data_IF_613866914927
#
_entry.id   IF_613866914927
#
_cell.length_a   1.000
_cell.length_b   1.000
_cell.length_c   1.000
_cell.angle_alpha   90.00
_cell.angle_beta   90.00
_cell.angle_gamma   90.00
#
_symmetry.space_group_name_H-M   'P 1'
#
loop_
_entity.id
_entity.type
_entity.pdbx_description
1 polymer ?
#
# COMPACT_ATOMS: atom_id res chain seq x y z
N UNK A 1 9.29 37.85 10.76
CA UNK A 1 8.97 37.82 12.18
C UNK A 1 7.08 37.00 12.72
N UNK A 2 7.12 35.76 12.90
CA UNK A 2 6.02 35.38 13.73
C UNK A 2 6.18 34.24 14.60
N UNK A 3 6.17 34.50 15.45
CA UNK A 3 7.02 33.89 16.79
C UNK A 3 5.91 32.92 17.00
N UNK A 4 6.30 31.78 17.57
CA UNK A 4 5.94 30.30 18.45
C UNK A 4 4.31 30.13 18.60
N UNK A 5 4.18 29.82 17.92
CA UNK A 5 2.95 28.37 18.75
C UNK A 5 3.84 27.56 18.98
N UNK A 6 4.13 27.51 20.76
CA UNK A 6 4.81 26.55 20.73
C UNK A 6 3.94 25.66 20.36
N UNK A 7 5.12 24.04 20.07
CA UNK A 7 4.32 22.77 19.60
C UNK A 7 3.32 22.34 20.40
N UNK A 8 2.03 22.63 20.09
CA UNK A 8 0.76 21.82 21.14
C UNK A 8 0.80 20.50 21.47
N UNK A 9 1.21 19.97 20.64
CA UNK A 9 1.55 18.32 20.41
C UNK A 9 2.22 17.85 21.60
N UNK A 10 3.56 18.61 21.87
CA UNK A 10 4.46 17.94 23.24
C UNK A 10 3.94 19.00 24.07
N UNK A 11 3.55 20.17 24.25
CA UNK A 11 2.35 20.49 25.45
C UNK A 11 1.24 19.72 26.15
N UNK A 12 0.76 19.00 25.26
CA UNK A 12 -0.49 18.06 25.85
C UNK A 12 0.45 16.77 26.49
N UNK A 13 -0.18 16.25 27.73
CA UNK A 13 0.05 15.09 28.33
C UNK A 13 -0.52 14.14 27.51
N UNK A 14 0.68 12.88 27.45
CA UNK A 14 0.68 11.57 26.55
C UNK A 14 -0.57 11.25 26.23
N UNK A 15 -1.30 11.11 27.82
CA UNK A 15 -2.85 10.10 27.91
C UNK A 15 -3.78 11.39 26.97
N UNK A 16 -3.73 12.51 26.55
CA UNK A 16 -4.03 13.33 26.30
C UNK A 16 -4.20 13.72 24.66
N UNK A 17 -3.07 13.41 24.11
CA UNK A 17 -2.32 13.61 22.87
C UNK A 17 -3.06 11.75 21.99
N UNK A 18 -2.92 10.99 22.95
CA UNK A 18 -3.65 8.74 22.45
C UNK A 18 -5.04 9.35 22.58
N UNK A 19 -5.66 10.28 23.35
CA UNK A 19 -7.13 10.08 23.28
C UNK A 19 -7.54 10.43 22.00
N UNK A 20 -6.64 12.09 21.80
CA UNK A 20 -7.17 12.53 20.42
C UNK A 20 -7.11 11.89 19.16
N UNK A 21 -6.12 11.03 19.45
CA UNK A 21 -5.92 10.41 17.78
C UNK A 21 -6.69 9.17 17.62
N UNK A 22 -6.85 8.68 18.98
CA UNK A 22 -8.10 7.29 18.93
C UNK A 22 -9.61 8.12 18.67
N UNK A 23 -9.91 8.91 18.93
CA UNK A 23 -11.44 10.05 18.74
C UNK A 23 -11.12 9.87 17.06
N UNK A 24 -10.23 10.87 16.27
CA UNK A 24 -10.32 10.60 14.97
C UNK A 24 -10.06 9.13 14.20
N UNK A 25 -9.60 8.47 14.81
CA UNK A 25 -9.48 7.17 14.22
C UNK A 25 -11.12 6.41 14.30
N UNK A 26 -11.46 6.34 15.48
CA UNK A 26 -12.86 5.79 15.67
C UNK A 26 -13.82 6.54 14.77
N UNK A 27 -13.71 8.00 14.20
CA UNK A 27 -14.38 8.80 13.28
C UNK A 27 -14.29 7.88 12.05
N UNK A 28 -13.27 7.94 11.53
CA UNK A 28 -12.70 7.79 10.22
C UNK A 28 -13.13 5.45 9.88
N UNK A 29 -12.76 5.46 11.48
CA UNK A 29 -13.13 4.04 11.40
C UNK A 29 -14.55 3.55 10.90
N UNK A 30 -15.49 4.33 11.72
CA UNK A 30 -17.48 4.62 10.84
C UNK A 30 -16.90 5.27 9.83
N UNK A 31 -16.89 6.35 9.08
CA UNK A 31 -17.04 6.38 8.02
C UNK A 31 -16.58 5.40 6.67
N UNK A 32 -15.49 4.77 7.11
CA UNK A 32 -15.04 3.83 6.17
C UNK A 32 -15.75 2.74 6.22
N UNK A 33 -16.50 2.36 6.84
CA UNK A 33 -17.29 0.91 7.46
C UNK A 33 -18.75 1.25 6.61
N UNK A 34 -19.31 2.24 6.00
CA UNK A 34 -20.29 2.72 5.58
C UNK A 34 -20.35 2.47 4.53
N UNK A 35 -21.00 1.89 4.09
CA UNK A 35 -21.53 1.45 2.35
C UNK A 35 -22.33 2.59 1.39
N UNK A 36 -22.37 3.10 0.51
CA UNK A 36 -21.13 3.14 -0.26
C UNK A 36 -20.22 4.34 0.55
N UNK A 37 -19.02 3.77 0.13
CA UNK A 37 -17.68 4.53 1.33
C UNK A 37 -17.49 5.83 0.41
N UNK A 38 -18.05 6.69 1.28
CA UNK A 38 -17.41 8.41 1.07
C UNK A 38 -16.36 8.95 0.96
N UNK A 39 -15.89 8.72 -0.76
CA UNK A 39 -14.57 9.02 -1.05
C UNK A 39 -14.95 10.62 -1.01
N UNK A 40 -15.10 11.73 0.09
CA UNK A 40 -15.48 12.48 -0.58
C UNK A 40 -14.56 13.76 0.38
N UNK A 41 -14.70 15.17 0.20
CA UNK A 41 -13.77 15.77 0.76
C UNK A 41 -13.59 15.90 2.51
N UNK A 42 -14.76 15.47 3.33
CA UNK A 42 -14.91 15.43 4.43
C UNK A 42 -13.68 14.17 5.11
N UNK A 43 -14.31 12.88 4.65
CA UNK A 43 -12.89 11.95 4.57
C UNK A 43 -11.73 12.06 4.64
N UNK A 44 -11.20 13.28 3.43
CA UNK A 44 -9.84 13.43 3.23
C UNK A 44 -9.59 14.44 4.71
N UNK A 45 -10.33 15.51 4.49
CA UNK A 45 -9.87 16.59 6.11
C UNK A 45 -9.60 15.57 6.89
N UNK A 46 -10.51 14.38 7.27
CA UNK A 46 -10.03 13.54 8.79
C UNK A 46 -8.71 13.12 8.56
N UNK A 47 -8.49 12.61 7.27
CA UNK A 47 -6.86 12.02 6.88
C UNK A 47 -6.05 12.86 7.30
N UNK A 48 -6.06 14.28 6.95
CA UNK A 48 -4.93 15.38 7.19
C UNK A 48 -4.90 15.65 8.47
N UNK A 49 -6.38 15.36 8.98
CA UNK A 49 -6.16 16.10 10.89
C UNK A 49 -5.29 14.72 11.45
N UNK A 50 -5.46 13.54 11.13
CA UNK A 50 -4.64 12.17 11.35
C UNK A 50 -2.77 12.24 10.71
N UNK A 51 -2.76 12.80 9.78
CA UNK A 51 -1.36 13.20 9.28
C UNK A 51 -0.67 14.42 9.67
N UNK A 52 -1.34 15.52 10.21
CA UNK A 52 -0.85 16.41 10.90
C UNK A 52 -0.63 16.14 12.47
N UNK A 53 -1.72 15.35 12.80
CA UNK A 53 -1.28 14.46 14.40
C UNK A 53 0.01 14.10 14.52
N UNK A 54 0.20 12.84 13.63
CA UNK A 54 1.55 12.20 12.93
C UNK A 54 2.60 12.58 13.11
N UNK A 55 2.61 13.91 12.16
CA UNK A 55 3.38 14.40 11.71
C UNK A 55 3.72 15.89 12.97
N UNK A 56 3.46 15.90 13.93
CA UNK A 56 3.38 16.80 15.12
C UNK A 56 4.26 15.55 16.13
N UNK A 57 3.63 14.27 16.23
CA UNK A 57 4.10 13.60 16.97
C UNK A 57 5.78 13.26 16.63
N UNK A 58 6.24 12.90 15.20
CA UNK A 58 7.37 12.35 14.51
C UNK A 58 8.42 13.77 15.26
N UNK A 59 7.90 14.83 15.51
CA UNK A 59 8.54 16.01 16.27
C UNK A 59 8.94 15.96 17.38
N UNK A 60 8.20 15.27 18.14
CA UNK A 60 8.22 15.42 19.48
C UNK A 60 9.65 14.50 19.99
N UNK A 61 10.58 14.85 20.86
CA UNK A 61 11.58 14.14 21.38
C UNK A 61 11.62 12.15 21.81
N UNK A 62 11.85 12.00 22.39
CA UNK A 62 11.76 10.51 22.82
C UNK A 62 11.99 11.00 24.44
N UNK A 63 11.58 10.42 25.52
CA UNK A 63 10.64 9.61 25.27
C UNK A 63 8.67 9.63 25.17
N UNK A 64 8.66 11.16 24.71
CA UNK A 64 7.40 11.63 24.59
C UNK A 64 6.49 11.10 23.63
N UNK A 65 7.07 10.37 22.23
CA UNK A 65 6.82 10.51 20.94
C UNK A 65 6.20 8.97 20.87
N UNK A 66 4.79 8.99 20.81
CA UNK A 66 3.74 7.60 20.48
C UNK A 66 4.58 7.05 19.59
N UNK A 67 4.11 5.55 19.95
CA UNK A 67 4.39 4.65 18.38
C UNK A 67 4.05 5.10 17.09
N UNK A 68 3.88 5.13 15.93
CA UNK A 68 3.50 4.77 15.11
C UNK A 68 2.41 4.20 14.93
N UNK A 69 2.44 3.12 15.56
CA UNK A 69 1.22 1.77 15.08
C UNK A 69 0.05 2.52 15.94
N UNK A 70 0.31 3.52 16.16
CA UNK A 70 -1.34 4.36 16.85
C UNK A 70 -1.95 5.25 16.48
N UNK A 71 -1.45 5.58 14.82
CA UNK A 71 -1.83 6.04 14.04
C UNK A 71 -2.09 5.09 13.01
N UNK A 72 -2.02 3.78 12.54
CA UNK A 72 -2.13 3.02 12.05
C UNK A 72 -4.28 2.56 11.86
N UNK A 73 -4.52 2.85 11.18
CA UNK A 73 -6.14 1.71 10.61
C UNK A 73 -6.10 0.85 10.23
N UNK A 74 -6.94 -0.23 10.68
CA UNK A 74 -6.87 -1.44 10.03
C UNK A 74 -8.53 -1.24 9.26
N UNK A 75 -7.85 -1.41 7.63
CA UNK A 75 -8.40 -1.23 6.83
C UNK A 75 -8.82 -2.47 6.04
N UNK A 76 -10.39 -1.88 5.78
CA UNK A 76 -10.96 -3.32 4.57
C UNK A 76 -10.27 -3.31 3.59
N UNK A 77 -9.73 -5.06 3.41
CA UNK A 77 -8.96 -5.31 1.73
C UNK A 77 -9.54 -4.65 0.79
N UNK A 78 -11.01 -4.62 0.85
CA UNK A 78 -12.30 -4.68 -0.41
C UNK A 78 -11.84 -2.87 -0.62
N UNK A 79 -11.67 -1.95 0.20
CA UNK A 79 -11.51 -0.85 -0.31
C UNK A 79 -10.41 -0.72 -0.55
N UNK A 80 -8.98 -1.03 -0.15
CA UNK A 80 -7.66 -1.24 -0.34
C UNK A 80 -7.44 -1.61 -1.43
N UNK A 81 -7.87 -2.49 -2.52
CA UNK A 81 -8.50 -2.99 -3.47
C UNK A 81 -8.88 -1.89 -4.52
N UNK A 82 -10.24 -1.61 -4.40
CA UNK A 82 -10.76 -0.35 -4.56
C UNK A 82 -10.27 1.12 -5.09
N UNK A 83 -9.18 1.59 -3.92
CA UNK A 83 -8.54 2.65 -3.87
C UNK A 83 -7.11 2.21 -4.79
N UNK A 84 -6.29 0.80 -4.87
CA UNK A 84 -5.70 0.65 -5.74
C UNK A 84 -5.92 0.93 -7.43
N UNK A 85 -7.12 0.03 -7.27
CA UNK A 85 -7.80 0.47 -9.04
C UNK A 85 -8.04 1.54 -9.13
N UNK A 86 -8.50 2.96 -8.33
CA UNK A 86 -8.71 3.85 -8.72
C UNK A 86 -7.42 4.67 -8.87
N UNK A 87 -6.17 4.53 -8.06
CA UNK A 87 -4.68 4.96 -8.60
C UNK A 87 -4.13 4.55 -9.88
N UNK A 88 -4.46 3.01 -10.31
CA UNK A 88 -3.87 2.59 -11.44
C UNK A 88 -4.75 3.04 -12.81
N UNK A 89 -6.19 3.52 -12.21
CA UNK A 89 -6.97 3.74 -13.77
C UNK A 89 -6.65 5.34 -13.69
N UNK A 90 -6.22 6.19 -12.85
CA UNK A 90 -5.09 7.59 -12.75
C UNK A 90 -4.12 7.53 -13.56
N UNK A 91 -3.29 6.57 -13.60
CA UNK A 91 -1.69 6.18 -14.04
C UNK A 91 -2.17 6.36 -15.95
N UNK A 92 -3.32 5.48 -16.33
CA UNK A 92 -3.85 5.12 -17.29
C UNK A 92 -4.38 6.44 -18.04
N UNK A 93 -5.40 7.32 -17.32
CA UNK A 93 -6.02 7.86 -17.91
C UNK A 93 -6.13 9.84 -17.21
N UNK A 94 -6.46 10.58 -17.75
CA UNK A 94 -6.76 11.78 -17.39
C UNK A 94 -8.34 11.52 -16.30
N UNK A 95 -8.58 10.79 -15.47
CA UNK A 95 -9.91 11.17 -15.00
C UNK A 95 -9.41 11.49 -13.72
N UNK A 96 -10.75 12.08 -13.19
CA UNK A 96 -10.11 13.83 -12.06
C UNK A 96 -10.51 12.27 -10.51
N UNK A 97 -10.89 11.49 -10.41
CA UNK A 97 -11.25 10.71 -9.12
C UNK A 97 -9.75 10.39 -8.30
N UNK A 98 -9.53 10.63 -7.66
CA UNK A 98 -7.97 10.47 -6.80
C UNK A 98 -8.19 8.97 -5.90
N UNK A 99 -7.02 8.43 -5.30
CA UNK A 99 -7.23 7.77 -4.68
C UNK A 99 -7.31 8.22 -3.00
N UNK A 100 -7.86 7.59 -2.40
CA UNK A 100 -8.68 8.45 -0.96
C UNK A 100 -7.02 8.29 0.00
N UNK A 101 -6.53 7.00 0.16
CA UNK A 101 -5.80 6.67 0.89
C UNK A 101 -4.39 6.42 0.17
N UNK A 102 -4.29 5.67 -0.75
CA UNK A 102 -3.16 4.90 -1.24
C UNK A 102 -2.28 6.13 -1.71
N UNK A 103 -0.59 6.11 -1.68
CA UNK A 103 0.21 7.31 -1.73
C UNK A 103 -0.08 8.26 -1.00
N UNK A 104 -1.47 8.99 -0.71
CA UNK A 104 -1.78 10.10 -0.17
C UNK A 104 -1.65 9.94 1.19
N UNK A 105 -1.73 9.05 2.13
CA UNK A 105 -1.94 8.92 3.67
C UNK A 105 -1.18 7.66 4.39
N UNK A 106 0.54 7.51 3.38
CA UNK A 106 1.05 6.07 3.92
C UNK A 106 0.48 5.62 5.41
N UNK A 107 1.02 7.11 6.35
CA UNK A 107 0.96 6.89 7.83
C UNK A 107 -0.16 6.54 8.64
N UNK A 108 -1.57 6.09 7.70
CA UNK A 108 -2.31 5.58 8.51
C UNK A 108 -2.49 4.04 8.52
N UNK A 109 -1.95 3.52 7.14
CA UNK A 109 -2.19 2.52 6.71
C UNK A 109 -0.85 1.77 8.18
N UNK A 110 -1.42 -0.04 8.16
CA UNK A 110 -0.42 -0.76 9.05
C UNK A 110 0.14 -1.26 8.22
N UNK A 111 1.00 -2.17 8.69
CA UNK A 111 2.31 -2.84 7.43
C UNK A 111 1.84 -3.97 6.43
N UNK A 112 0.44 -4.62 7.62
CA UNK A 112 0.10 -5.83 6.72
C UNK A 112 -0.79 -5.04 5.88
N UNK A 113 -2.08 -3.92 5.52
CA UNK A 113 -2.51 -2.99 4.37
C UNK A 113 -1.61 -2.58 4.06
N UNK A 114 0.21 -2.41 3.99
CA UNK A 114 1.17 -1.55 3.09
C UNK A 114 1.22 -3.24 2.59
N UNK A 115 1.76 -3.85 2.91
CA UNK A 115 2.30 -5.22 2.19
C UNK A 115 1.00 -5.79 1.31
N UNK A 116 -0.02 -5.61 1.64
CA UNK A 116 -1.31 -6.40 0.77
C UNK A 116 -1.57 -5.41 -0.26
N UNK A 117 -1.02 -4.33 -0.38
CA UNK A 117 -1.68 -2.94 -1.41
C UNK A 117 -0.52 -3.65 -2.30
N UNK A 118 0.91 -3.73 -1.41
CA UNK A 118 2.02 -3.70 -2.49
C UNK A 118 2.22 -4.77 -2.79
N UNK A 119 1.77 -5.60 -2.39
CA UNK A 119 1.78 -7.70 -3.27
C UNK A 119 0.42 -7.40 -4.55
N UNK A 120 -0.13 -7.18 -3.93
CA UNK A 120 -1.11 -7.18 -5.39
C UNK A 120 -1.13 -5.86 -6.11
N UNK A 121 -0.53 -4.84 -6.14
CA UNK A 121 0.74 -4.28 -7.06
C UNK A 121 1.29 -4.67 -7.60
N UNK A 122 2.29 -5.49 -7.57
CA UNK A 122 2.85 -6.42 -7.75
C UNK A 122 2.59 -7.53 -8.95
N UNK A 123 1.60 -8.05 -8.38
CA UNK A 123 0.79 -8.75 -9.20
C UNK A 123 0.10 -7.95 -10.20
N UNK A 124 -0.88 -7.03 -9.90
CA UNK A 124 -0.76 -5.92 -11.51
C UNK A 124 0.01 -6.16 -12.71
N UNK A 125 1.28 -5.62 -11.91
CA UNK A 125 2.32 -4.94 -12.87
C UNK A 125 3.41 -6.60 -13.09
N UNK A 126 3.15 -7.87 -12.91
CA UNK A 126 3.03 -9.24 -13.80
C UNK A 126 2.13 -9.62 -14.38
N UNK A 127 0.81 -8.90 -14.37
CA UNK A 127 -0.57 -9.62 -15.41
C UNK A 127 -0.43 -8.31 -16.54
N UNK A 128 0.02 -6.89 -16.08
CA UNK A 128 0.32 -6.44 -17.50
C UNK A 128 0.93 -6.77 -18.64
N UNK A 129 2.36 -7.84 -17.87
CA UNK A 129 2.98 -7.77 -18.84
C UNK A 129 2.54 -9.59 -19.61
N UNK A 130 1.25 -9.95 -19.37
CA UNK A 130 0.94 -10.73 -20.24
C UNK A 130 -0.59 -10.80 -21.08
N UNK A 131 -0.94 -11.56 -22.01
CA UNK A 131 -1.51 -11.77 -22.85
C UNK A 131 -2.86 -10.82 -22.40
N UNK A 132 -3.50 -9.76 -23.09
CA UNK A 132 -5.05 -8.79 -22.37
C UNK A 132 -6.19 -9.86 -22.00
N UNK A 133 -5.87 -11.20 -22.73
CA UNK A 133 -7.43 -11.86 -21.99
C UNK A 133 -7.38 -12.50 -20.78
N UNK A 134 -6.51 -12.52 -20.30
CA UNK A 134 -5.91 -12.93 -18.68
C UNK A 134 -6.38 -12.15 -17.92
N UNK A 135 -6.29 -10.70 -18.24
CA UNK A 135 -6.12 -9.48 -17.51
C UNK A 135 -8.06 -9.29 -16.65
N UNK A 136 -9.19 -9.41 -18.03
CA UNK A 136 -10.69 -9.12 -17.83
C UNK A 136 -10.41 -10.49 -17.46
N UNK A 137 -10.86 -11.53 -17.32
CA UNK A 137 -11.13 -12.87 -16.40
C UNK A 137 -10.94 -12.76 -14.89
N UNK A 138 -9.13 -12.09 -14.66
CA UNK A 138 -9.19 -12.37 -13.23
C UNK A 138 -9.65 -11.34 -12.60
N UNK A 139 -10.47 -10.16 -13.43
CA UNK A 139 -10.75 -8.89 -12.49
C UNK A 139 -12.49 -8.77 -12.55
N UNK A 140 -12.77 -9.35 -13.85
CA UNK A 140 -14.50 -9.48 -13.60
C UNK A 140 -15.08 -10.35 -12.60
N UNK A 141 -14.25 -11.48 -12.72
CA UNK A 141 -14.41 -12.67 -12.06
C UNK A 141 -13.86 -13.50 -10.82
N UNK A 142 -12.73 -12.80 -10.46
CA UNK A 142 -12.10 -13.43 -9.61
C UNK A 142 -11.29 -14.75 -9.69
N UNK A 143 -11.43 -15.00 -10.90
CA UNK A 143 -10.86 -16.58 -11.01
C UNK A 143 -9.23 -16.87 -11.35
N UNK A 144 -8.79 -17.68 -10.26
CA UNK A 144 -7.13 -18.34 -10.80
C UNK A 144 -6.85 -18.36 -12.20
N UNK A 145 -5.82 -17.42 -12.07
CA UNK A 145 -4.91 -17.67 -13.69
C UNK A 145 -4.41 -18.99 -13.92
N UNK A 146 -4.55 -19.28 -15.09
CA UNK A 146 -3.70 -20.57 -15.76
C UNK A 146 -2.08 -20.16 -15.02
N UNK A 147 -1.87 -21.50 -14.72
CA UNK A 147 -0.06 -21.63 -14.09
C UNK A 147 0.92 -22.13 -14.89
N UNK A 148 0.78 -21.98 -15.55
CA UNK A 148 1.48 -22.80 -17.17
C UNK A 148 2.54 -21.64 -17.61
N UNK A 149 2.40 -20.29 -17.38
CA UNK A 149 4.05 -19.43 -18.22
C UNK A 149 4.40 -19.38 -16.90
N UNK A 150 5.86 -20.23 -17.20
CA UNK A 150 6.70 -20.49 -15.98
C UNK A 150 8.29 -20.41 -16.67
N UNK A 151 8.82 -19.46 -16.42
CA UNK A 151 10.63 -19.38 -16.97
C UNK A 151 11.35 -20.31 -16.09
N UNK A 152 11.53 -21.34 -16.43
CA UNK A 152 12.65 -22.43 -16.17
C UNK A 152 14.14 -22.39 -16.12
N UNK A 153 14.85 -21.94 -14.74
CA UNK A 153 15.91 -21.85 -14.91
C UNK A 153 16.83 -23.09 -14.59
N UNK A 154 17.47 -23.79 -15.22
CA UNK A 154 18.73 -24.85 -15.40
C UNK A 154 19.25 -24.97 -14.41
N UNK A 155 20.08 -25.50 -12.51
CA UNK A 155 21.10 -25.20 -12.49
C UNK A 155 21.20 -26.32 -11.80
N UNK A 156 22.98 -26.46 -12.02
CA UNK A 156 23.15 -27.56 -10.91
C UNK A 156 23.79 -27.18 -9.53
N UNK A 157 23.18 -28.17 -8.39
CA UNK A 157 23.02 -27.84 -7.24
C UNK A 157 24.53 -27.27 -6.63
N UNK A 158 25.51 -27.86 -7.33
CA UNK A 158 26.83 -27.49 -6.58
C UNK A 158 27.37 -25.93 -7.26
N UNK A 159 26.54 -25.11 -8.02
CA UNK A 159 26.81 -24.01 -9.43
C UNK A 159 25.60 -23.07 -9.09
N UNK A 160 24.96 -23.17 -8.16
CA UNK A 160 23.38 -22.64 -8.25
C UNK A 160 23.48 -21.37 -8.34
N UNK A 161 24.47 -20.62 -7.36
CA UNK A 161 24.43 -19.13 -7.82
C UNK A 161 25.33 -18.69 -9.02
N UNK A 162 26.18 -19.19 -9.82
CA UNK A 162 26.70 -19.22 -11.02
C UNK A 162 25.91 -19.24 -12.22
N UNK A 163 25.34 -20.41 -12.16
CA UNK A 163 24.11 -20.91 -12.92
C UNK A 163 22.82 -19.76 -13.43
N UNK A 164 22.72 -19.75 -12.17
CA UNK A 164 21.44 -18.60 -11.69
C UNK A 164 22.01 -17.21 -12.15
N UNK A 165 22.70 -16.56 -12.17
CA UNK A 165 23.33 -14.82 -12.42
C UNK A 165 23.57 -15.42 -13.91
N UNK A 166 24.11 -16.36 -14.67
CA UNK A 166 23.97 -16.52 -15.95
C UNK A 166 22.58 -16.38 -16.42
N UNK A 167 22.12 -17.22 -16.18
CA UNK A 167 20.79 -17.28 -16.57
C UNK A 167 19.69 -16.18 -16.95
N UNK A 168 19.56 -15.94 -15.45
CA UNK A 168 19.18 -14.41 -15.63
C UNK A 168 19.86 -12.63 -16.62
N UNK A 169 21.58 -13.15 -16.59
CA UNK A 169 21.84 -11.98 -16.96
C UNK A 169 21.34 -12.22 -18.75
N UNK A 170 21.00 -13.23 -19.05
CA UNK A 170 20.70 -13.91 -20.41
C UNK A 170 19.09 -13.22 -21.12
N UNK A 171 18.82 -12.77 -20.31
CA UNK A 171 17.05 -12.30 -20.01
C UNK A 171 16.61 -11.29 -19.90
N UNK A 172 15.17 -11.02 -21.15
CA UNK A 172 15.51 -9.37 -21.30
C UNK A 172 14.70 -9.14 -20.15
N UNK A 173 14.44 -7.32 -20.05
CA UNK A 173 13.83 -6.94 -18.62
C UNK A 173 12.86 -7.12 -18.89
N UNK A 174 11.96 -7.37 -19.62
CA UNK A 174 10.22 -7.87 -19.25
C UNK A 174 10.12 -9.43 -18.51
N UNK A 175 11.19 -10.39 -18.83
CA UNK A 175 10.78 -11.35 -18.52
C UNK A 175 11.36 -11.79 -17.34
N UNK A 176 11.53 -10.60 -15.87
CA UNK A 176 11.86 -10.70 -15.30
C UNK A 176 10.35 -10.54 -14.51
N UNK A 177 9.12 -10.19 -15.04
CA UNK A 177 7.94 -10.37 -14.34
C UNK A 177 7.31 -11.51 -14.84
N UNK A 178 7.61 -12.66 -15.26
CA UNK A 178 7.60 -14.15 -15.14
C UNK A 178 8.03 -14.66 -13.83
N UNK A 179 6.62 -15.58 -13.29
CA UNK A 179 7.44 -17.05 -11.94
C UNK A 179 8.69 -17.93 -12.63
N UNK A 180 9.76 -17.68 -11.78
CA UNK A 180 10.45 -18.61 -12.05
C UNK A 180 10.56 -19.76 -11.64
N UNK A 181 10.57 -20.82 -12.28
CA UNK A 181 10.56 -22.37 -11.87
C UNK A 181 12.27 -22.70 -12.46
N UNK A 182 12.34 -23.50 -10.91
CA UNK A 182 14.05 -23.98 -10.74
C UNK A 182 13.98 -25.50 -11.28
N UNK A 183 14.83 -25.70 -12.10
CA UNK A 183 15.10 -27.09 -12.63
C UNK A 183 16.00 -27.97 -12.41
N UNK A 184 16.00 -28.84 -11.95
CA UNK A 184 17.26 -29.86 -12.04
C UNK A 184 18.21 -29.08 -10.44
N UNK A 185 17.78 -30.01 -9.48
CA UNK A 185 18.70 -29.51 -8.05
C UNK A 185 19.55 -31.19 -7.40
#
# INVERSE_FOLDING_TARGET
MLSSSGDWWSSLPSSTTSKHVEVWKQALSVILSDEPLHRNSEVRNLLLVLQYMYNANRRTAEPQQMPESKFCLLMNKEFLLQDLQLWHSRSQSKKNTEPLILCSFPSVMDLDSKKYVFDRNAEYTKNEAQPPFFWESFWEFGLPMPQDVVFEVDVRRELVLKDTFEHLASINQSDYRIPLAVINM
#
